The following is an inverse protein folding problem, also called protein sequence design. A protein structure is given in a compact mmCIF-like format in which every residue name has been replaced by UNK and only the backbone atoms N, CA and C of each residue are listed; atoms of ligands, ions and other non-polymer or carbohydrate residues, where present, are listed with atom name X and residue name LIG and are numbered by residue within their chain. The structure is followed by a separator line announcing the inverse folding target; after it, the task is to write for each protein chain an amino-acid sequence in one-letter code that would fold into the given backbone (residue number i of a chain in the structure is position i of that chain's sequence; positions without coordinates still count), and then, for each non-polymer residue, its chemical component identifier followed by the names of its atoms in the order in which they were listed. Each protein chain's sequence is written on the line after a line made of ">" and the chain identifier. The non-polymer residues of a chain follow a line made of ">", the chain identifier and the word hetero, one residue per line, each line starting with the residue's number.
data_IF_520449112362
#
_entry.id   IF_520449112362
#
_cell.length_a   1.000
_cell.length_b   1.000
_cell.length_c   1.000
_cell.angle_alpha   90.00
_cell.angle_beta   90.00
_cell.angle_gamma   90.00
#
_symmetry.space_group_name_H-M   'P 1'
#
loop_
_entity.id
_entity.type
_entity.pdbx_description
1 polymer ?
#
# COMPACT_ATOMS: atom_id res chain seq x y z
N UNK A 1 15.86 -0.66 22.80
CA UNK A 1 14.44 -0.04 22.42
C UNK A 1 13.76 -1.06 21.57
N UNK A 2 12.07 -0.76 22.09
CA UNK A 2 11.58 -1.15 21.16
C UNK A 2 10.70 -0.45 20.26
N UNK A 3 10.38 -0.46 19.14
CA UNK A 3 10.16 0.10 17.72
C UNK A 3 8.83 0.03 17.40
N UNK A 4 7.76 0.27 17.56
CA UNK A 4 6.54 0.17 17.13
C UNK A 4 5.88 1.18 16.84
N UNK A 5 5.33 1.03 15.78
CA UNK A 5 5.10 2.19 14.88
C UNK A 5 3.13 1.71 14.35
N UNK A 6 2.22 2.60 14.46
CA UNK A 6 0.89 2.90 14.05
C UNK A 6 1.07 4.79 13.09
N UNK A 7 0.52 4.29 12.05
CA UNK A 7 -0.07 5.39 10.77
C UNK A 7 -0.37 5.39 10.54
N UNK A 8 -1.46 6.44 10.22
CA UNK A 8 -2.45 6.69 8.68
C UNK A 8 -1.80 7.40 7.60
N UNK A 9 -2.37 6.40 6.41
CA UNK A 9 -1.67 6.93 5.39
C UNK A 9 -3.45 7.32 4.43
N UNK A 10 -3.20 8.32 4.23
CA UNK A 10 -4.74 9.28 3.46
C UNK A 10 -3.74 8.63 1.70
N UNK A 11 -4.84 8.29 0.84
CA UNK A 11 -4.60 7.72 -0.47
C UNK A 11 -4.87 9.20 -1.64
N UNK A 12 -5.78 10.15 -0.77
CA UNK A 12 -6.56 11.10 -1.21
C UNK A 12 -5.60 12.42 -0.72
N UNK A 13 -4.07 12.81 -0.09
CA UNK A 13 -2.90 13.86 -0.18
C UNK A 13 -2.01 13.27 -0.51
N UNK A 14 -0.96 14.28 -0.66
CA UNK A 14 0.31 14.04 -1.14
C UNK A 14 0.74 13.92 0.22
N UNK A 15 1.56 12.21 0.78
CA UNK A 15 2.36 11.70 1.86
C UNK A 15 3.18 12.91 2.56
N UNK A 16 3.80 13.69 1.57
CA UNK A 16 4.77 14.95 1.91
C UNK A 16 6.18 14.23 2.52
N UNK A 17 6.22 12.89 2.21
CA UNK A 17 7.72 12.62 2.23
C UNK A 17 7.96 11.65 1.63
N UNK A 18 9.52 11.34 1.49
CA UNK A 18 10.25 10.65 0.21
C UNK A 18 10.13 9.29 0.88
N UNK A 19 10.45 8.22 -0.46
CA UNK A 19 10.63 7.27 -0.15
C UNK A 19 11.70 6.76 0.64
N UNK A 20 12.64 7.76 0.61
CA UNK A 20 14.53 7.35 1.27
C UNK A 20 13.88 7.69 2.84
N UNK A 21 13.15 8.99 3.39
CA UNK A 21 12.74 8.85 4.47
C UNK A 21 11.66 8.04 4.78
N UNK A 22 10.75 7.11 4.24
CA UNK A 22 9.92 6.21 4.93
C UNK A 22 11.30 4.79 4.80
N UNK A 23 12.19 4.60 4.22
CA UNK A 23 12.86 3.69 4.37
C UNK A 23 13.41 3.74 5.78
N UNK A 24 14.48 4.68 5.90
CA UNK A 24 15.12 4.96 6.64
C UNK A 24 14.17 5.06 8.31
N UNK A 25 13.22 5.35 8.60
CA UNK A 25 12.15 5.21 9.69
C UNK A 25 11.91 3.97 9.54
N UNK A 26 11.48 3.26 8.84
CA UNK A 26 10.97 2.03 9.08
C UNK A 26 11.82 0.40 8.98
N UNK A 27 12.80 0.55 8.69
CA UNK A 27 13.86 -0.29 7.88
C UNK A 27 14.07 -1.15 9.68
N UNK A 28 13.96 -2.43 9.60
CA UNK A 28 14.49 -3.32 11.03
C UNK A 28 13.58 -2.65 12.13
N UNK A 29 12.28 -2.28 11.97
CA UNK A 29 11.34 -1.63 13.45
C UNK A 29 10.42 -3.03 13.96
N UNK A 30 10.43 -2.97 14.67
CA UNK A 30 9.90 -4.50 15.44
C UNK A 30 8.17 -4.64 15.19
N UNK A 31 7.66 -3.59 15.15
CA UNK A 31 6.48 -3.82 14.37
C UNK A 31 5.77 -1.98 13.32
N UNK A 32 5.21 -2.43 12.65
CA UNK A 32 4.49 -1.37 11.46
C UNK A 32 2.90 -1.60 11.22
N UNK A 33 2.12 -0.92 11.18
CA UNK A 33 0.73 -1.08 11.24
C UNK A 33 0.04 0.54 10.58
N UNK A 34 -0.10 0.62 9.39
CA UNK A 34 -0.48 1.78 8.19
C UNK A 34 -2.17 1.36 8.01
N UNK A 35 -2.76 1.93 8.61
CA UNK A 35 -4.22 2.15 8.54
C UNK A 35 -4.53 3.14 7.27
N UNK A 36 -4.85 2.65 6.02
CA UNK A 36 -5.18 3.34 4.79
C UNK A 36 -6.22 3.65 4.83
N UNK A 37 -6.84 5.35 4.32
CA UNK A 37 -8.09 6.00 4.35
C UNK A 37 -8.03 6.76 3.09
N UNK A 38 -9.23 6.81 1.99
CA UNK A 38 -10.06 6.93 1.37
C UNK A 38 -10.72 8.49 2.09
N UNK A 39 -11.43 9.86 1.46
CA UNK A 39 -12.49 9.42 1.51
C UNK A 39 -13.53 9.21 0.75
N UNK A 40 -13.56 8.74 -0.86
CA UNK A 40 -14.35 8.21 -1.20
C UNK A 40 -14.10 6.99 -1.88
N UNK A 41 -14.84 6.14 -1.71
CA UNK A 41 -14.03 4.78 -2.35
C UNK A 41 -13.83 4.82 -3.54
N UNK A 42 -13.26 4.22 -4.34
CA UNK A 42 -12.24 3.74 -5.18
C UNK A 42 -12.20 5.19 -6.34
N UNK A 43 -11.99 5.93 -5.56
CA UNK A 43 -11.59 7.63 -6.38
C UNK A 43 -9.81 7.70 -6.17
N UNK A 44 -9.01 6.61 -5.82
CA UNK A 44 -7.88 7.16 -5.32
C UNK A 44 -7.03 5.41 -5.88
N UNK A 45 -5.81 6.07 -6.33
CA UNK A 45 -4.73 4.46 -6.33
C UNK A 45 -3.85 4.60 -5.21
N UNK A 46 -3.38 3.73 -4.99
CA UNK A 46 -2.24 3.20 -3.75
C UNK A 46 -1.09 3.84 -3.95
N UNK A 47 -0.58 4.83 -4.96
CA UNK A 47 0.62 5.33 -5.18
C UNK A 47 1.72 5.99 -3.70
N UNK A 48 0.42 6.50 -3.02
CA UNK A 48 0.70 7.09 -1.53
C UNK A 48 1.92 5.53 -0.62
N UNK A 49 0.97 4.13 -1.19
CA UNK A 49 1.68 3.25 -0.69
C UNK A 49 2.78 2.72 -0.99
N UNK A 50 2.71 2.95 -2.22
CA UNK A 50 4.11 2.62 -3.05
C UNK A 50 5.78 3.05 -2.33
N UNK A 51 5.48 4.25 -1.41
CA UNK A 51 6.60 4.52 -0.74
C UNK A 51 7.24 3.64 0.01
N UNK A 52 6.32 2.57 0.88
CA UNK A 52 6.56 1.99 1.56
C UNK A 52 6.76 0.18 1.13
N UNK A 53 7.08 0.48 -0.38
CA UNK A 53 7.97 -0.54 -1.23
C UNK A 53 8.93 -1.23 -1.15
N UNK A 54 10.21 -0.38 -0.30
CA UNK A 54 11.08 -0.49 -0.22
C UNK A 54 11.27 -0.72 1.12
N UNK A 55 10.24 -0.87 1.77
CA UNK A 55 10.69 -1.23 3.81
C UNK A 55 11.66 -2.76 3.82
N UNK A 56 11.91 -2.81 4.34
CA UNK A 56 12.55 -4.20 4.71
C UNK A 56 12.73 -4.44 5.86
N UNK A 57 12.85 -6.03 6.33
CA UNK A 57 13.37 -6.10 8.14
C UNK A 57 12.39 -5.78 8.73
N UNK A 58 11.12 -5.62 8.78
CA UNK A 58 10.20 -5.43 9.72
C UNK A 58 9.71 -6.61 10.54
N UNK A 59 9.26 -6.69 12.12
CA UNK A 59 9.12 -7.91 12.41
C UNK A 59 7.94 -8.28 12.47
N UNK A 60 6.91 -7.50 12.55
CA UNK A 60 5.69 -7.43 11.87
C UNK A 60 5.10 -6.08 11.31
N UNK A 61 4.66 -6.45 10.47
CA UNK A 61 3.78 -5.46 9.28
C UNK A 61 2.03 -6.32 9.16
N UNK A 62 1.56 -4.73 8.90
CA UNK A 62 -0.14 -4.94 8.74
C UNK A 62 -0.38 -3.53 7.97
N UNK A 63 -1.36 -4.18 6.87
CA UNK A 63 -1.54 -2.91 6.47
C UNK A 63 -2.97 -3.30 6.09
N UNK A 64 -3.61 -2.27 6.45
CA UNK A 64 -5.29 -2.37 6.98
C UNK A 64 -6.24 -1.18 6.38
N UNK A 65 -7.41 -1.30 6.36
CA UNK A 65 -8.35 -0.45 6.16
C UNK A 65 -8.28 -0.12 4.57
N UNK A 66 -8.64 0.95 4.07
CA UNK A 66 -8.96 1.24 2.99
C UNK A 66 -8.78 0.64 1.31
N UNK A 67 -8.20 -1.03 1.63
CA UNK A 67 -7.40 -1.23 0.80
C UNK A 67 -8.08 -2.14 -0.29
N UNK A 68 -9.03 -2.16 -0.68
CA UNK A 68 -9.79 -2.82 -1.78
C UNK A 68 -9.72 -4.35 -1.47
N UNK A 69 -9.14 -5.15 -2.54
CA UNK A 69 -9.69 -6.19 -2.06
C UNK A 69 -8.32 -7.24 -1.29
N UNK A 70 -7.53 -6.47 -0.65
CA UNK A 70 -6.49 -6.39 0.36
C UNK A 70 -5.21 -7.21 -0.42
N UNK A 71 -5.54 -7.63 -1.95
CA UNK A 71 -3.93 -8.13 -2.21
C UNK A 71 -2.96 -7.68 -2.16
N UNK A 72 -2.97 -6.05 -2.45
CA UNK A 72 -1.45 -5.50 -2.29
C UNK A 72 -1.53 -4.83 -1.21
N UNK A 73 -2.12 -4.97 0.17
CA UNK A 73 -2.36 -5.05 1.45
C UNK A 73 -1.34 -5.62 2.29
N UNK A 74 -1.70 -7.36 1.51
CA UNK A 74 -1.22 -8.46 1.92
C UNK A 74 0.47 -8.61 1.20
N UNK A 75 0.51 -8.39 -0.29
CA UNK A 75 1.94 -8.64 -0.73
C UNK A 75 2.72 -7.30 -0.09
N UNK A 76 2.32 -5.95 0.48
CA UNK A 76 3.10 -4.76 0.70
C UNK A 76 3.74 -5.61 2.25
N UNK A 77 2.69 -6.09 3.10
CA UNK A 77 2.96 -6.59 4.49
C UNK A 77 4.10 -7.50 4.49
N UNK A 78 3.77 -8.77 3.38
CA UNK A 78 4.67 -9.65 3.41
C UNK A 78 6.13 -8.89 3.04
N UNK A 79 6.01 -7.83 2.27
CA UNK A 79 7.47 -7.12 1.29
C UNK A 79 8.29 -6.54 2.52
N UNK A 80 7.33 -5.42 3.07
CA UNK A 80 8.14 -5.03 4.64
C UNK A 80 8.77 -5.67 5.36
N UNK A 81 8.01 -7.43 5.76
CA UNK A 81 8.73 -8.60 6.55
C UNK A 81 9.81 -8.89 6.30
N UNK A 82 9.82 -8.98 4.59
CA UNK A 82 11.01 -9.55 3.90
C UNK A 82 12.81 -8.96 4.39
N UNK A 83 13.31 -9.56 4.16
CA UNK A 83 15.12 -9.78 4.74
C UNK A 83 15.64 -8.48 3.55
N UNK A 84 16.33 -7.48 4.15
CA UNK A 84 17.42 -7.06 3.37
C UNK A 84 17.82 -7.25 2.20
N UNK A 85 17.53 -6.59 1.15
CA UNK A 85 18.36 -7.18 -0.28
C UNK A 85 17.40 -8.29 -0.89
N UNK A 86 15.92 -8.91 -0.03
CA UNK A 86 15.21 -9.69 -1.30
C UNK A 86 14.73 -8.87 -2.07
N UNK A 87 14.90 -10.28 -3.23
CA UNK A 87 14.41 -9.62 -4.90
C UNK A 87 13.03 -10.21 -4.86
N UNK A 88 11.96 -9.20 -4.56
CA UNK A 88 10.26 -9.58 -4.66
C UNK A 88 10.21 -9.34 -6.21
N UNK A 89 9.53 -10.43 -6.43
CA UNK A 89 8.60 -10.08 -7.84
C UNK A 89 7.34 -8.70 -7.52
N UNK A 90 7.72 -7.47 -8.45
CA UNK A 90 6.41 -6.43 -8.15
C UNK A 90 5.23 -6.74 -8.02
N UNK A 91 4.50 -6.23 -7.25
CA UNK A 91 3.06 -6.50 -7.32
C UNK A 91 2.45 -6.29 -8.84
N UNK A 92 2.18 -7.00 -10.00
CA UNK A 92 1.64 -6.66 -11.34
C UNK A 92 0.01 -7.39 -11.06
N UNK A 93 -1.07 -6.20 -9.89
CA UNK A 93 -1.80 -6.35 -10.75
C UNK A 93 -2.59 -5.32 -11.45
N UNK A 94 -3.59 -5.47 -12.66
CA UNK A 94 -4.21 -4.04 -13.56
C UNK A 94 -4.72 -3.15 -12.95
N UNK A 95 -5.29 -3.36 -11.84
CA UNK A 95 -6.19 -2.71 -11.18
C UNK A 95 -5.97 -2.77 -9.60
N UNK A 96 -5.43 -1.41 -9.06
CA UNK A 96 -5.55 -1.20 -7.81
C UNK A 96 -6.22 -0.06 -7.54
N UNK A 97 -7.16 -0.39 -6.48
CA UNK A 97 -7.63 0.38 -6.53
C UNK A 97 -9.14 0.59 -6.81
N UNK A 98 -10.62 -0.59 -6.59
CA UNK A 98 -12.04 -0.44 -7.68
C UNK A 98 -12.33 -1.50 -7.48
N UNK A 99 -13.43 -2.01 -7.37
CA UNK A 99 -13.89 -3.00 -7.45
C UNK A 99 -14.24 -3.31 -9.12
N UNK A 100 -14.24 -4.66 -8.89
CA UNK A 100 -14.43 -5.08 -10.84
C UNK A 100 -16.58 -4.68 -11.26
N UNK A 101 -17.04 -3.88 -9.95
CA UNK A 101 -18.00 -4.13 -10.58
C UNK A 101 -18.72 -2.34 -11.15
N UNK A 102 -16.75 -1.67 -11.20
CA UNK A 102 -16.89 -0.23 -12.09
C UNK A 102 -17.00 -0.44 -13.23
N UNK A 103 -16.24 -1.44 -13.78
CA UNK A 103 -16.37 -1.75 -15.44
C UNK A 103 -17.98 -2.05 -15.94
N UNK A 104 -18.71 -2.46 -15.00
CA UNK A 104 -20.59 -2.19 -15.11
C UNK A 104 -21.11 -1.08 -15.91
N UNK A 105 -20.25 0.07 -15.61
CA UNK A 105 -20.92 1.22 -15.77
C UNK A 105 -20.18 1.94 -17.22
N UNK A 106 -18.77 1.78 -17.65
CA UNK A 106 -18.62 2.39 -18.45
C UNK A 106 -18.10 1.41 -19.81
N UNK A 107 -18.72 -0.21 -19.25
CA UNK A 107 -18.60 -1.35 -21.29
C UNK A 107 -20.04 -0.94 -21.75
N UNK A 108 -20.52 0.77 -22.25
CA UNK A 108 -21.16 0.28 -22.70
C UNK A 108 -21.25 1.72 -23.99
N UNK A 109 -19.96 1.98 -24.75
CA UNK A 109 -20.50 3.01 -26.19
C UNK A 109 -18.95 2.98 -26.67
N UNK A 110 -18.80 1.51 -27.64
CA UNK A 110 -18.43 2.08 -28.86
C UNK A 110 -19.70 0.66 -29.87
N UNK A 111 -20.68 1.15 -29.87
CA UNK A 111 -21.45 0.68 -31.26
C UNK A 111 -21.80 1.68 -32.18
N UNK A 112 -21.51 2.00 -32.42
CA UNK A 112 -22.00 3.03 -33.71
C UNK A 112 -20.86 3.62 -34.63
#
# INVERSE_FOLDING_TARGET
>A
MIRRYYIHVRLDTDPRFSRSQVQESFDGVDELEIEVFQSMYGSCDFGNLKSFESVRGVGKAVVQGSVGDGKYADWLSRAMMSEPGTNLEPYSERYIGGSKAWDAWYGQRLAM
#
